data_IF_890486923309
#
_entry.id   IF_890486923309
#
_cell.length_a   1.000
_cell.length_b   1.000
_cell.length_c   1.000
_cell.angle_alpha   90.00
_cell.angle_beta   90.00
_cell.angle_gamma   90.00
#
_symmetry.space_group_name_H-M   'P 1'
#
loop_
_entity.id
_entity.type
_entity.pdbx_description
1 polymer ?
#
# COMPACT_ATOMS: atom_id res chain seq x y z
N UNK A 1 125.70 0.24 -7.43
CA UNK A 1 124.57 0.85 -7.04
C UNK A 1 123.74 1.88 -7.46
N UNK A 2 124.00 1.88 -8.67
CA UNK A 2 122.68 2.65 -9.77
C UNK A 2 122.23 1.62 -9.95
N UNK A 3 122.23 0.41 -10.60
CA UNK A 3 121.75 -0.44 -11.35
C UNK A 3 120.43 -0.73 -10.88
N UNK A 4 121.22 -1.05 -9.29
CA UNK A 4 120.21 -1.93 -7.94
C UNK A 4 119.03 -0.73 -7.42
N UNK A 5 118.99 0.47 -7.40
CA UNK A 5 118.00 1.40 -7.58
C UNK A 5 117.21 1.69 -8.73
N UNK A 6 117.87 1.78 -9.58
CA UNK A 6 116.68 1.90 -11.21
C UNK A 6 115.80 0.68 -11.14
N UNK A 7 116.14 -0.81 -10.73
CA UNK A 7 115.63 -2.09 -10.56
C UNK A 7 114.37 -1.69 -9.03
N UNK A 8 114.57 -1.44 -8.18
CA UNK A 8 113.73 -0.94 -7.09
C UNK A 8 112.94 -0.01 -7.03
N UNK A 9 113.37 1.11 -8.30
CA UNK A 9 112.39 2.14 -8.37
C UNK A 9 111.51 1.71 -9.14
N UNK A 10 111.43 1.06 -10.30
CA UNK A 10 110.71 0.64 -11.16
C UNK A 10 109.60 -0.66 -10.86
N UNK A 11 110.55 -1.23 -9.18
CA UNK A 11 109.25 -2.02 -8.43
C UNK A 11 108.48 -1.69 -8.40
N UNK A 12 108.53 -0.47 -7.47
CA UNK A 12 107.97 0.60 -6.54
C UNK A 12 106.79 0.98 -7.70
N UNK A 13 107.04 1.48 -8.67
CA UNK A 13 106.05 2.57 -9.83
C UNK A 13 105.33 1.45 -10.33
N UNK A 14 105.93 -0.01 -10.65
CA UNK A 14 104.83 -0.89 -11.07
C UNK A 14 103.52 -0.94 -10.28
N UNK A 15 104.38 -1.27 -8.59
CA UNK A 15 103.24 -1.56 -7.51
C UNK A 15 102.20 -0.69 -7.27
N UNK A 16 102.84 0.75 -7.74
CA UNK A 16 101.56 2.22 -7.20
C UNK A 16 101.08 1.83 -8.57
N UNK A 17 101.18 1.66 -9.93
CA UNK A 17 100.04 1.51 -10.81
C UNK A 17 99.08 0.43 -10.25
N UNK A 18 99.91 -0.72 -10.17
CA UNK A 18 98.60 -2.09 -9.80
C UNK A 18 97.61 -1.39 -9.18
N UNK A 19 97.95 -0.61 -7.98
CA UNK A 19 97.44 -0.24 -6.30
C UNK A 19 96.25 0.89 -7.21
N UNK A 20 96.73 1.72 -8.02
CA UNK A 20 95.95 2.35 -8.77
C UNK A 20 94.50 1.95 -9.57
N UNK A 21 95.27 1.35 -10.19
CA UNK A 21 94.49 0.05 -11.44
C UNK A 21 93.39 -0.44 -10.20
N UNK A 22 93.56 -0.78 -9.37
CA UNK A 22 92.66 -1.35 -8.44
C UNK A 22 91.95 -0.81 -7.45
N UNK A 23 92.12 0.61 -7.29
CA UNK A 23 91.26 1.60 -6.79
C UNK A 23 89.90 1.82 -7.67
N UNK A 24 90.79 2.03 -9.02
CA UNK A 24 89.77 2.72 -10.28
C UNK A 24 88.92 1.60 -10.55
N UNK A 25 89.14 0.16 -10.94
CA UNK A 25 88.74 -0.63 -10.84
C UNK A 25 87.22 -1.10 -9.54
N UNK A 26 87.78 -0.96 -8.72
CA UNK A 26 86.89 -0.72 -7.37
C UNK A 26 85.54 0.14 -7.07
N UNK A 27 86.27 1.69 -7.51
CA UNK A 27 85.43 2.57 -7.48
C UNK A 27 84.56 2.51 -8.57
N UNK A 28 84.42 2.18 -9.77
CA UNK A 28 83.67 1.89 -10.93
C UNK A 28 83.04 0.61 -10.81
N UNK A 29 83.39 -0.51 -9.81
CA UNK A 29 82.55 -1.62 -9.09
C UNK A 29 81.62 -0.89 -8.76
N UNK A 30 81.45 -0.06 -7.70
CA UNK A 30 80.89 0.53 -6.75
C UNK A 30 79.81 1.54 -7.14
N UNK A 31 80.14 2.05 -8.24
CA UNK A 31 79.31 2.68 -9.17
C UNK A 31 78.71 2.52 -10.05
N UNK A 32 78.58 1.35 -10.64
CA UNK A 32 77.51 0.10 -11.22
C UNK A 32 77.14 -0.30 -10.05
N UNK A 33 77.47 -0.67 -8.83
CA UNK A 33 76.42 -1.53 -7.90
C UNK A 33 75.31 -0.34 -7.52
N UNK A 34 75.98 0.99 -7.40
CA UNK A 34 75.15 2.22 -6.78
C UNK A 34 73.84 2.33 -7.42
N UNK A 35 74.66 2.25 -8.97
CA UNK A 35 73.17 2.33 -9.91
C UNK A 35 72.42 1.73 -10.47
N UNK A 36 72.65 0.00 -10.08
CA UNK A 36 71.98 -0.58 -9.79
C UNK A 36 70.70 -0.81 -8.63
N UNK A 37 71.68 -1.06 -7.33
CA UNK A 37 70.52 -0.52 -6.64
C UNK A 37 69.79 0.50 -6.62
N UNK A 38 69.70 1.93 -7.35
CA UNK A 38 68.63 2.93 -7.54
C UNK A 38 67.66 2.72 -8.58
N UNK A 39 68.27 1.52 -10.13
CA UNK A 39 67.49 1.27 -10.69
C UNK A 39 66.52 0.25 -10.10
N UNK A 40 66.96 -0.68 -9.41
CA UNK A 40 65.74 -1.44 -8.56
C UNK A 40 65.02 -0.70 -7.34
N UNK A 41 65.78 0.47 -6.47
CA UNK A 41 64.78 1.23 -5.95
C UNK A 41 63.50 1.78 -6.53
N UNK A 42 63.34 2.21 -7.97
CA UNK A 42 62.67 3.16 -8.41
C UNK A 42 61.81 1.84 -9.39
N UNK A 43 62.40 0.65 -9.49
CA UNK A 43 61.37 -0.23 -10.11
C UNK A 43 60.36 -1.04 -8.79
N UNK A 44 60.71 -0.98 -7.91
CA UNK A 44 60.16 -1.11 -6.71
C UNK A 44 58.93 -0.63 -5.92
N UNK A 45 59.51 0.86 -6.14
CA UNK A 45 58.56 1.90 -6.18
C UNK A 45 57.44 2.24 -7.20
N UNK A 46 57.68 1.96 -8.37
CA UNK A 46 57.02 2.25 -9.42
C UNK A 46 55.74 1.23 -9.44
N UNK A 47 56.61 -0.64 -9.06
CA UNK A 47 55.53 -1.54 -9.28
C UNK A 47 54.67 -1.06 -8.10
N UNK A 48 55.18 -0.91 -6.68
CA UNK A 48 54.11 -0.58 -5.49
C UNK A 48 53.01 0.42 -6.33
N UNK A 49 53.53 2.18 -6.18
CA UNK A 49 52.51 2.52 -6.82
C UNK A 49 51.57 2.15 -7.89
N UNK A 50 52.01 1.22 -8.88
CA UNK A 50 51.02 0.67 -9.69
C UNK A 50 50.05 0.17 -8.79
N UNK A 51 50.36 -1.11 -8.03
CA UNK A 51 49.79 -2.22 -7.06
C UNK A 51 49.00 -1.34 -6.47
N UNK A 52 49.21 -0.24 -5.80
CA UNK A 52 48.57 0.56 -4.64
C UNK A 52 47.17 1.34 -5.60
N UNK A 53 47.51 2.06 -6.72
CA UNK A 53 46.66 2.61 -7.50
C UNK A 53 45.49 0.93 -8.18
N UNK A 54 46.08 0.56 -8.54
CA UNK A 54 44.80 -0.69 -8.87
C UNK A 54 43.90 -1.19 -7.92
N UNK A 55 44.32 -1.51 -6.71
CA UNK A 55 43.88 -1.61 -5.56
C UNK A 55 42.73 -0.58 -5.03
N UNK A 56 42.97 0.65 -5.27
CA UNK A 56 41.98 1.53 -4.55
C UNK A 56 41.03 2.07 -5.71
N UNK A 57 41.39 1.43 -7.50
CA UNK A 57 40.66 1.37 -8.00
C UNK A 57 39.65 0.14 -7.69
N UNK A 58 40.00 -0.78 -7.77
CA UNK A 58 39.06 -2.26 -7.10
C UNK A 58 38.09 -1.77 -5.88
N UNK A 59 38.10 -1.09 -5.08
CA UNK A 59 37.89 -0.78 -3.96
C UNK A 59 37.42 0.44 -4.34
N UNK A 60 37.11 1.14 -5.23
CA UNK A 60 36.59 2.54 -5.71
C UNK A 60 35.02 1.36 -6.31
N UNK A 61 35.35 0.62 -7.44
CA UNK A 61 34.48 -0.23 -7.98
C UNK A 61 33.40 -1.00 -7.30
N UNK A 62 33.99 -1.95 -6.35
CA UNK A 62 33.63 -2.23 -5.29
C UNK A 62 32.43 -1.45 -4.61
N UNK A 63 33.02 -0.25 -3.82
CA UNK A 63 31.64 0.55 -3.25
C UNK A 63 30.70 0.63 -3.88
N UNK A 64 31.24 1.39 -5.02
CA UNK A 64 30.24 1.33 -6.48
C UNK A 64 29.08 0.43 -6.39
N UNK A 65 29.59 -0.62 -6.92
CA UNK A 65 28.81 -2.03 -6.76
C UNK A 65 27.65 -2.00 -5.19
N UNK A 66 28.19 -2.01 -4.33
CA UNK A 66 27.64 -2.63 -3.06
C UNK A 66 26.97 -1.25 -2.75
N UNK A 67 26.80 -0.09 -3.37
CA UNK A 67 25.92 1.22 -3.04
C UNK A 67 24.88 1.08 -3.91
N UNK A 68 25.42 0.31 -5.05
CA UNK A 68 24.02 0.41 -5.80
C UNK A 68 23.31 -0.92 -5.72
N UNK A 69 23.90 -1.82 -5.39
CA UNK A 69 23.01 -3.24 -4.30
C UNK A 69 22.18 -2.64 -3.33
N UNK A 70 23.02 -2.17 -2.30
CA UNK A 70 22.09 -1.43 -1.28
C UNK A 70 20.80 -0.74 -1.69
N UNK A 71 20.89 0.16 -2.50
CA UNK A 71 19.89 1.18 -3.49
C UNK A 71 19.16 -0.04 -3.85
N UNK A 72 19.37 -0.45 -4.58
CA UNK A 72 17.82 -1.83 -5.20
C UNK A 72 17.74 -2.41 -4.17
N UNK A 73 17.99 -2.91 -3.02
CA UNK A 73 17.61 -3.50 -1.87
C UNK A 73 16.48 -2.47 -1.18
N UNK A 74 17.20 -1.23 -0.57
CA UNK A 74 15.97 0.05 -0.05
C UNK A 74 15.33 -0.32 -0.97
N UNK A 75 14.79 0.44 -2.25
CA UNK A 75 13.90 0.38 -3.38
C UNK A 75 13.11 -0.69 -3.19
N UNK A 76 13.42 -1.84 -3.18
CA UNK A 76 12.29 -3.36 -3.21
C UNK A 76 11.73 -3.00 -2.05
N UNK A 77 12.37 -2.94 -0.95
CA UNK A 77 12.01 -3.01 0.44
C UNK A 77 10.96 -1.83 0.35
N UNK A 78 11.11 -0.62 0.35
CA UNK A 78 10.20 0.66 0.04
C UNK A 78 9.08 0.31 -0.83
N UNK A 79 9.04 -0.40 -1.72
CA UNK A 79 8.14 -0.49 -2.70
C UNK A 79 7.18 -1.97 -2.33
N UNK A 80 7.81 -2.41 -1.78
CA UNK A 80 7.09 -3.85 -0.52
C UNK A 80 6.31 -3.52 0.04
N UNK A 81 7.13 -2.29 1.19
CA UNK A 81 5.60 -2.04 2.42
C UNK A 81 4.77 -1.14 1.92
N UNK A 82 5.20 0.20 0.58
CA UNK A 82 3.71 0.63 0.12
C UNK A 82 2.83 -0.45 -0.16
N UNK A 83 3.33 -1.55 -0.97
CA UNK A 83 2.03 -2.57 -1.68
C UNK A 83 1.73 -3.57 -0.20
N UNK A 84 2.23 -3.72 1.12
CA UNK A 84 1.47 -4.12 1.48
C UNK A 84 0.63 -4.15 1.77
N UNK A 85 -0.28 -5.38 2.53
CA UNK A 85 -2.14 -5.52 2.83
C UNK A 85 -1.65 -4.69 3.79
N UNK A 86 -1.04 -4.17 4.84
CA UNK A 86 -0.97 -3.08 5.97
C UNK A 86 -1.30 -1.77 5.77
N UNK A 87 -0.79 -1.65 4.76
CA UNK A 87 -0.34 0.25 4.58
C UNK A 87 -1.49 0.42 3.58
N UNK A 88 -1.75 -0.33 2.52
CA UNK A 88 -2.75 -0.65 1.69
C UNK A 88 -4.41 -0.55 2.21
N UNK A 89 -3.98 -1.25 3.40
CA UNK A 89 -5.73 -1.95 3.86
C UNK A 89 -6.72 -2.27 3.20
N UNK A 90 -6.02 -3.50 2.52
CA UNK A 90 -6.27 -4.61 1.84
C UNK A 90 -7.51 -5.38 2.72
N UNK A 91 -9.02 -5.13 1.95
CA UNK A 91 -10.01 -5.59 2.49
C UNK A 91 -10.52 -7.40 2.60
N UNK A 92 -9.14 -7.85 1.68
CA UNK A 92 -9.18 -9.26 1.31
C UNK A 92 -9.00 -9.67 2.34
N UNK A 93 -7.78 -9.10 2.95
CA UNK A 93 -7.11 -9.66 4.06
C UNK A 93 -8.41 -10.64 5.43
N UNK A 94 -9.21 -9.86 5.45
CA UNK A 94 -10.35 -10.23 6.45
C UNK A 94 -11.09 -11.31 6.16
N UNK A 95 -11.08 -11.77 5.01
CA UNK A 95 -12.13 -12.86 4.35
C UNK A 95 -11.29 -14.16 4.45
N UNK A 96 -11.74 -15.34 5.51
CA UNK A 96 -11.61 -16.53 5.52
C UNK A 96 -11.10 -17.65 4.25
N UNK A 97 -9.87 -17.59 4.66
CA UNK A 97 -9.27 -18.65 3.53
C UNK A 97 -10.34 -20.21 3.60
N UNK A 98 -10.83 -20.46 4.79
CA UNK A 98 -11.48 -21.95 4.57
C UNK A 98 -12.83 -21.76 4.63
N UNK A 99 -13.70 -20.82 5.35
CA UNK A 99 -15.03 -20.45 5.16
C UNK A 99 -15.27 -18.71 4.48
N UNK A 100 -15.61 -18.78 2.97
CA UNK A 100 -16.06 -17.53 3.01
C UNK A 100 -16.60 -16.51 3.33
N UNK A 101 -18.26 -17.11 3.74
CA UNK A 101 -19.12 -16.29 4.24
C UNK A 101 -18.68 -15.93 5.77
N UNK A 102 -17.34 -16.20 6.46
CA UNK A 102 -16.90 -15.74 7.85
C UNK A 102 -16.23 -14.85 7.27
N UNK A 103 -15.48 -13.77 8.16
CA UNK A 103 -14.42 -13.07 8.13
C UNK A 103 -13.50 -12.92 9.72
N UNK A 104 -12.38 -12.78 9.20
CA UNK A 104 -11.25 -12.60 10.18
C UNK A 104 -11.76 -11.79 11.18
N UNK A 105 -11.67 -11.98 12.57
CA UNK A 105 -12.54 -10.78 13.23
C UNK A 105 -10.94 -10.03 13.75
N UNK A 106 -9.88 -10.25 13.63
CA UNK A 106 -8.96 -9.46 14.02
C UNK A 106 -8.42 -8.79 12.72
N UNK A 107 -9.03 -9.30 11.68
CA UNK A 107 -8.75 -8.23 10.27
C UNK A 107 -10.42 -7.34 10.11
N UNK A 108 -11.35 -7.00 10.91
CA UNK A 108 -12.34 -6.77 9.89
C UNK A 108 -11.95 -4.95 10.24
N UNK A 109 -12.62 -4.62 9.17
CA UNK A 109 -12.59 -2.95 8.70
C UNK A 109 -13.80 -2.39 8.86
N UNK A 110 -14.52 -3.56 8.74
CA UNK A 110 -16.03 -2.45 8.40
C UNK A 110 -16.36 -3.28 7.41
N UNK A 111 -17.86 -2.98 7.27
CA UNK A 111 -18.61 -3.55 5.58
C UNK A 111 -17.72 -2.66 4.70
N UNK A 112 -18.18 -3.35 3.38
CA UNK A 112 -17.93 -2.80 2.22
C UNK A 112 -18.77 -2.05 1.74
N UNK A 113 -18.61 -1.34 1.14
CA UNK A 113 -19.24 0.16 -0.09
C UNK A 113 -21.03 -0.70 -0.48
N UNK A 114 -20.16 -2.18 -1.26
CA UNK A 114 -21.31 -2.81 -1.65
C UNK A 114 -22.46 -3.37 -0.81
N UNK A 115 -21.96 -3.24 0.16
CA UNK A 115 -23.00 -4.19 1.29
C UNK A 115 -23.65 -2.67 2.06
N UNK A 116 -23.04 -2.10 2.43
CA UNK A 116 -23.66 -0.51 2.85
C UNK A 116 -24.89 -0.21 1.64
N UNK A 117 -24.21 -0.23 0.46
CA UNK A 117 -25.82 -0.01 -0.60
C UNK A 117 -26.46 -0.56 -0.75
N UNK A 118 -26.58 -2.12 -0.74
CA UNK A 118 -27.19 -2.96 -0.13
C UNK A 118 -28.26 -2.66 0.86
N UNK A 119 -27.74 -2.39 2.16
CA UNK A 119 -28.88 -2.05 2.92
C UNK A 119 -29.43 -0.65 3.20
N UNK A 120 -28.56 0.20 2.06
CA UNK A 120 -29.79 1.58 1.86
C UNK A 120 -30.56 1.35 0.86
N UNK A 121 -30.38 0.43 -0.06
CA UNK A 121 -31.56 0.37 -0.48
C UNK A 121 -33.29 -0.71 -0.22
N UNK A 122 -32.69 -1.66 0.74
CA UNK A 122 -33.59 -2.42 1.66
C UNK A 122 -33.74 -1.55 2.28
N UNK A 123 -33.67 -0.07 2.85
CA UNK A 123 -33.94 0.57 3.68
C UNK A 123 -35.29 1.34 3.16
N UNK A 124 -34.83 1.61 1.96
CA UNK A 124 -35.67 2.26 0.97
C UNK A 124 -36.84 1.48 0.81
N UNK A 125 -36.79 0.54 0.15
CA UNK A 125 -37.84 0.00 0.17
C UNK A 125 -38.92 -0.46 1.15
N UNK A 126 -38.21 -0.99 2.62
CA UNK A 126 -39.03 -0.81 3.85
C UNK A 126 -39.79 0.69 4.14
N UNK A 127 -39.19 1.78 3.89
CA UNK A 127 -39.58 3.23 4.02
C UNK A 127 -40.94 3.36 2.97
N UNK A 128 -41.33 2.78 2.34
CA UNK A 128 -42.11 2.95 0.61
C UNK A 128 -43.14 1.89 1.40
N UNK A 129 -42.83 0.79 1.93
CA UNK A 129 -43.72 -0.24 2.03
C UNK A 129 -44.42 0.30 3.57
N UNK A 130 -43.84 0.67 4.07
CA UNK A 130 -44.59 1.20 5.90
C UNK A 130 -45.26 2.40 5.11
N UNK A 131 -44.56 3.54 4.15
CA UNK A 131 -45.41 4.21 4.20
C UNK A 131 -46.93 3.77 3.62
N UNK A 132 -46.88 3.10 2.67
CA UNK A 132 -48.20 1.99 1.92
C UNK A 132 -49.09 1.53 2.94
N UNK A 133 -48.31 1.15 4.03
CA UNK A 133 -49.06 0.37 4.92
C UNK A 133 -50.11 1.36 5.81
N UNK A 134 -49.38 2.50 5.89
CA UNK A 134 -49.79 3.80 6.91
C UNK A 134 -50.69 4.26 6.18
N UNK A 135 -50.96 4.49 4.64
CA UNK A 135 -52.16 5.19 3.88
C UNK A 135 -52.93 4.10 4.42
N UNK A 136 -52.74 2.80 3.95
CA UNK A 136 -54.28 1.48 4.25
C UNK A 136 -54.67 1.75 5.07
N UNK A 137 -53.99 1.72 6.44
CA UNK A 137 -54.67 1.40 7.42
C UNK A 137 -55.77 2.88 7.81
N UNK A 138 -54.72 4.15 7.60
CA UNK A 138 -55.41 5.93 7.72
C UNK A 138 -56.82 5.67 6.53
N UNK A 139 -57.15 4.85 5.19
CA UNK A 139 -58.13 4.81 4.73
C UNK A 139 -59.23 3.99 5.05
N UNK A 140 -58.70 2.98 5.81
CA UNK A 140 -59.56 1.98 7.18
C UNK A 140 -60.56 3.13 7.89
N UNK A 141 -59.40 3.57 8.69
CA UNK A 141 -60.05 4.09 9.71
C UNK A 141 -60.98 5.47 9.41
N UNK A 142 -60.80 6.24 8.48
CA UNK A 142 -61.96 6.95 7.66
C UNK A 142 -62.80 6.20 7.42
N UNK A 143 -62.55 5.29 6.96
CA UNK A 143 -63.98 4.29 6.47
C UNK A 143 -65.03 4.17 7.83
N UNK A 144 -64.01 3.66 8.97
CA UNK A 144 -65.09 3.47 9.80
C UNK A 144 -65.01 4.35 11.02
N UNK A 145 -64.76 5.45 10.39
CA UNK A 145 -65.20 6.50 11.25
C UNK A 145 -66.64 7.10 10.42
N UNK A 146 -66.60 7.08 9.51
CA UNK A 146 -67.76 7.33 8.66
C UNK A 146 -68.95 6.84 8.93
N UNK A 147 -68.71 5.75 9.09
CA UNK A 147 -69.74 4.55 9.22
C UNK A 147 -71.20 4.65 10.07
N UNK A 148 -71.13 5.36 11.54
CA UNK A 148 -71.97 5.40 12.55
C UNK A 148 -72.41 7.16 11.28
N UNK A 149 -72.16 7.95 11.07
CA UNK A 149 -73.24 9.07 10.06
C UNK A 149 -73.85 8.47 9.10
N UNK A 150 -73.45 7.06 8.32
CA UNK A 150 -73.86 6.31 7.04
C UNK A 150 -75.24 6.11 7.31
N UNK A 151 -74.76 4.95 8.94
CA UNK A 151 -75.92 4.39 9.77
C UNK A 151 -76.91 5.37 10.39
N UNK A 152 -76.33 6.65 10.58
CA UNK A 152 -77.46 7.53 11.26
C UNK A 152 -78.73 8.22 10.08
N UNK A 153 -78.24 8.44 9.11
CA UNK A 153 -78.36 8.88 7.99
C UNK A 153 -79.48 7.49 7.09
N UNK A 154 -79.50 6.15 6.99
CA UNK A 154 -80.16 5.55 6.74
C UNK A 154 -81.10 5.11 7.82
N UNK A 155 -81.07 5.33 8.92
CA UNK A 155 -82.07 5.20 10.43
C UNK A 155 -83.05 6.03 10.10
N UNK A 156 -82.42 7.59 9.94
CA UNK A 156 -83.46 8.38 9.52
C UNK A 156 -84.54 8.42 8.30
N UNK A 157 -83.84 7.82 7.25
CA UNK A 157 -84.84 7.32 5.59
C UNK A 157 -85.58 6.33 6.24
N UNK A 158 -85.23 5.46 6.73
CA UNK A 158 -86.28 4.37 7.32
C UNK A 158 -86.98 4.91 8.27
N UNK A 159 -86.70 5.63 9.24
CA UNK A 159 -88.26 6.51 10.06
C UNK A 159 -88.82 6.94 9.32
N UNK A 160 -88.23 8.01 7.95
CA UNK A 160 -89.58 8.56 7.60
C UNK A 160 -90.39 7.99 6.64
N UNK A 161 -89.63 6.65 5.80
CA UNK A 161 -90.79 5.59 4.89
C UNK A 161 -91.20 4.98 6.15
N UNK A 162 -91.47 4.57 7.08
CA UNK A 162 -92.26 4.22 8.36
C UNK A 162 -93.31 5.12 8.15
N UNK A 163 -92.88 6.78 8.46
CA UNK A 163 -94.00 7.62 9.13
C UNK A 163 -94.89 7.42 7.76
N UNK A 164 -94.32 7.68 6.61
CA UNK A 164 -95.19 7.93 5.39
C UNK A 164 -95.97 6.52 4.80
N UNK A 165 -95.71 4.98 5.68
CA UNK A 165 -96.43 3.96 5.01
C UNK A 165 -97.20 3.97 6.37
N UNK A 166 -97.38 4.13 7.86
CA UNK A 166 -98.14 4.58 8.60
C UNK A 166 -99.06 5.45 8.02
N UNK A 167 -98.81 7.05 7.73
CA UNK A 167 -99.74 8.03 7.53
C UNK A 167 -100.99 7.14 6.26
N UNK A 168 -99.83 6.35 5.04
CA UNK A 168 -100.84 5.87 3.64
C UNK A 168 -102.09 4.80 4.75
N UNK A 169 -101.10 4.02 5.77
CA UNK A 169 -102.11 3.45 6.12
C UNK A 169 -103.44 3.47 7.27
N UNK A 170 -103.03 4.78 7.69
CA UNK A 170 -104.27 5.56 8.46
C UNK A 170 -105.08 6.38 7.78
N UNK A 171 -104.56 6.71 6.47
CA UNK A 171 -105.53 7.29 5.69
C UNK A 171 -106.39 6.21 4.86
N UNK A 172 -105.97 5.04 5.20
CA UNK A 172 -106.84 4.20 4.03
C UNK A 172 -107.56 3.32 5.16
N UNK A 173 -107.17 3.19 6.31
CA UNK A 173 -108.58 3.01 7.26
C UNK A 173 -109.40 3.89 7.48
N UNK A 174 -109.25 5.35 7.60
CA UNK A 174 -110.09 6.23 7.67
C UNK A 174 -111.15 6.35 6.51
N UNK A 175 -110.57 6.17 5.41
CA UNK A 175 -110.87 6.52 4.37
C UNK A 175 -112.45 4.92 3.87
N UNK A 176 -111.79 3.24 4.80
CA UNK A 176 -112.52 2.70 4.59
C UNK A 176 -113.70 2.63 5.76
N UNK A 177 -113.32 3.33 6.92
CA UNK A 177 -114.62 3.43 8.15
C UNK A 177 -115.36 4.61 7.70
N UNK A 178 -115.13 5.77 6.71
CA UNK A 178 -115.81 6.33 6.24
C UNK A 178 -117.22 5.79 5.27
N UNK A 179 -116.45 4.86 4.09
CA UNK A 179 -117.39 4.20 3.58
C UNK A 179 -118.23 3.26 4.45
N UNK A 180 -118.37 2.06 5.30
CA UNK A 180 -118.66 1.59 5.73
C UNK A 180 -119.93 2.54 6.94
N UNK A 181 -119.78 4.05 6.74
CA UNK A 181 -120.60 5.05 7.51
C UNK A 181 -122.02 5.29 6.60
N UNK A 182 -121.76 5.10 5.61
CA UNK A 182 -123.00 5.25 4.54
C UNK A 182 -123.92 3.88 4.06
#
# INVERSE_FOLDING_TARGET
>A
NAASQYSALTISLCVDTLSEQLRLAMDLRATQLAKLEECCRKAIMSAKANSNKAQVAKMAKQQRHEHQHQWKANFVEIQNQITSDLLTENPQVAQNPMAPHRVLPYCWKGMTAEQRAAIRKVQEVQHHEKEAQHQTEQALDTKWESQPMCLAQAAMELEEQERELCAEFWWRVGSFDQWLAK
#
